data_IF_131504306080
#
_entry.id   IF_131504306080
#
_cell.length_a   1.000
_cell.length_b   1.000
_cell.length_c   1.000
_cell.angle_alpha   90.00
_cell.angle_beta   90.00
_cell.angle_gamma   90.00
#
_symmetry.space_group_name_H-M   'P 1'
#
loop_
_entity.id
_entity.type
_entity.pdbx_description
1 polymer ?
#
# COMPACT_ATOMS: atom_id res chain seq x y z
N UNK A 1 -25.49 14.03 -0.02
CA UNK A 1 -24.29 13.57 0.53
C UNK A 1 -23.75 12.96 -0.54
N UNK A 2 -22.85 13.53 -1.29
CA UNK A 2 -21.88 13.22 -2.42
C UNK A 2 -21.08 11.77 -1.91
N UNK A 3 -21.46 10.50 -2.46
CA UNK A 3 -20.36 9.78 -2.66
C UNK A 3 -18.98 10.06 -2.69
N UNK A 4 -18.40 9.57 -1.39
CA UNK A 4 -17.15 9.74 -1.57
C UNK A 4 -16.76 9.07 -2.45
N UNK A 5 -15.39 9.80 -3.37
CA UNK A 5 -14.78 9.25 -4.74
C UNK A 5 -14.00 7.85 -4.11
N UNK A 6 -12.97 7.18 -4.67
CA UNK A 6 -12.40 5.89 -4.40
C UNK A 6 -11.18 6.60 -4.68
N UNK A 7 -10.02 5.56 -4.32
CA UNK A 7 -8.62 5.69 -5.15
C UNK A 7 -8.52 5.46 -6.39
N UNK A 8 -7.87 5.95 -7.07
CA UNK A 8 -7.95 5.30 -8.60
C UNK A 8 -9.09 6.10 -9.47
N UNK A 9 -10.44 6.91 -8.82
CA UNK A 9 -11.06 7.53 -9.52
C UNK A 9 -10.81 8.80 -9.45
N UNK A 10 -10.64 9.47 -8.40
CA UNK A 10 -10.44 11.42 -8.29
C UNK A 10 -9.06 11.79 -8.31
N UNK A 11 -8.11 10.78 -7.38
CA UNK A 11 -6.71 10.73 -7.41
C UNK A 11 -6.02 9.50 -7.88
N UNK A 12 -4.85 10.17 -8.37
CA UNK A 12 -3.69 8.37 -8.50
C UNK A 12 -4.96 8.11 -9.59
N UNK A 13 -5.59 8.26 -10.58
CA UNK A 13 -6.21 7.51 -11.67
C UNK A 13 -5.31 7.18 -12.70
N UNK A 14 -5.13 5.84 -13.03
CA UNK A 14 -4.34 4.95 -13.61
C UNK A 14 -3.94 5.78 -15.04
N UNK A 15 -4.68 6.01 -15.84
CA UNK A 15 -4.88 7.28 -17.23
C UNK A 15 -4.03 8.68 -16.77
N UNK A 16 -3.26 9.14 -15.27
CA UNK A 16 -2.83 10.08 -15.27
C UNK A 16 -1.55 10.08 -15.55
N UNK A 17 -0.77 10.66 -16.17
CA UNK A 17 0.52 10.25 -16.75
C UNK A 17 1.38 10.37 -15.43
N UNK A 18 2.27 9.79 -16.11
CA UNK A 18 3.32 9.45 -14.62
C UNK A 18 2.90 8.58 -13.43
N UNK A 19 1.96 7.87 -13.35
CA UNK A 19 0.87 7.37 -11.95
C UNK A 19 1.79 5.93 -12.02
N UNK A 20 2.04 5.28 -13.32
CA UNK A 20 2.88 4.39 -13.05
C UNK A 20 4.02 4.48 -12.33
N UNK A 21 4.71 5.44 -13.20
CA UNK A 21 6.20 5.70 -12.12
C UNK A 21 6.24 5.54 -10.96
N UNK A 22 4.97 6.86 -10.25
CA UNK A 22 4.69 7.14 -8.52
C UNK A 22 4.66 5.60 -8.32
N UNK A 23 3.51 4.82 -8.57
CA UNK A 23 3.98 3.33 -8.33
C UNK A 23 4.80 2.66 -7.77
N UNK A 24 5.83 2.94 -9.15
CA UNK A 24 7.29 2.33 -9.20
C UNK A 24 8.12 2.64 -8.08
N UNK A 25 8.12 4.37 -7.93
CA UNK A 25 8.86 4.74 -6.62
C UNK A 25 8.49 4.05 -5.52
N UNK A 26 7.09 4.01 -4.91
CA UNK A 26 6.92 3.02 -3.76
C UNK A 26 7.49 1.86 -3.96
N UNK A 27 7.16 1.05 -4.90
CA UNK A 27 7.88 -0.15 -5.15
C UNK A 27 9.09 -0.55 -5.27
N UNK A 28 10.34 0.57 -5.55
CA UNK A 28 11.61 0.70 -5.56
C UNK A 28 12.27 0.91 -4.30
N UNK A 29 10.85 1.17 -2.99
CA UNK A 29 10.82 2.18 -1.79
C UNK A 29 10.87 0.64 -0.69
N UNK A 30 9.83 -0.18 -1.02
CA UNK A 30 9.61 -1.05 -0.04
C UNK A 30 9.22 -2.17 -0.45
N UNK A 31 9.85 -2.85 -1.70
CA UNK A 31 9.74 -4.15 -2.29
C UNK A 31 10.77 -5.06 -1.74
N UNK A 32 12.04 -4.45 -1.36
CA UNK A 32 13.18 -5.62 -1.16
C UNK A 32 12.76 -5.78 0.30
N UNK A 33 12.14 -4.90 1.88
CA UNK A 33 11.67 -5.30 2.58
C UNK A 33 10.57 -6.11 2.47
N UNK A 34 9.36 -5.97 1.88
CA UNK A 34 8.47 -6.72 1.61
C UNK A 34 8.61 -7.99 0.84
N UNK A 35 9.99 -8.11 0.08
CA UNK A 35 10.42 -9.84 -0.30
C UNK A 35 11.09 -10.53 0.68
N UNK A 36 11.71 -9.47 1.14
CA UNK A 36 12.43 -10.11 2.70
C UNK A 36 11.58 -11.20 3.50
N UNK A 37 10.61 -10.56 4.42
CA UNK A 37 9.42 -10.81 4.88
C UNK A 37 8.95 -11.70 4.42
N UNK A 38 8.38 -11.33 3.60
CA UNK A 38 7.46 -12.68 2.58
C UNK A 38 8.52 -14.55 2.82
N UNK A 39 9.67 -14.21 2.16
CA UNK A 39 10.62 -14.89 2.23
C UNK A 39 10.52 -15.67 3.17
N UNK A 40 11.09 -14.48 5.00
CA UNK A 40 11.23 -15.64 6.07
C UNK A 40 9.85 -16.23 6.65
N UNK A 41 8.24 -15.99 6.14
CA UNK A 41 7.06 -16.33 6.12
C UNK A 41 7.45 -17.61 5.45
N UNK A 42 7.89 -17.97 4.61
CA UNK A 42 8.02 -19.78 3.76
C UNK A 42 8.00 -19.54 2.28
N UNK A 43 7.68 -18.06 1.87
CA UNK A 43 6.95 -17.71 0.51
C UNK A 43 8.51 -18.43 -0.44
N UNK A 44 8.10 -19.52 -1.08
CA UNK A 44 8.65 -20.32 -2.25
C UNK A 44 8.91 -21.37 -2.92
N UNK A 45 9.40 -21.91 -3.48
CA UNK A 45 8.45 -23.28 -4.27
C UNK A 45 7.23 -23.98 -4.31
N UNK A 46 6.62 -24.42 -4.98
CA UNK A 46 5.30 -25.01 -4.47
C UNK A 46 4.25 -24.07 -4.10
N UNK A 47 4.91 -22.70 -4.17
CA UNK A 47 3.75 -22.21 -3.26
C UNK A 47 2.85 -21.47 -4.25
N UNK A 48 1.49 -21.45 -4.03
CA UNK A 48 0.48 -20.16 -4.83
C UNK A 48 0.08 -19.28 -4.00
N UNK A 49 0.27 -18.32 -4.85
CA UNK A 49 0.25 -16.74 -3.83
C UNK A 49 -1.11 -16.30 -4.43
N UNK A 50 -1.87 -14.97 -4.11
CA UNK A 50 -2.59 -14.38 -4.36
C UNK A 50 -2.02 -12.92 -3.87
N UNK A 51 -1.48 -11.76 -5.06
CA UNK A 51 -1.36 -10.75 -5.12
C UNK A 51 -2.18 -9.44 -4.99
N UNK A 52 -3.04 -8.99 -3.71
CA UNK A 52 -4.10 -8.32 -4.34
C UNK A 52 -4.04 -6.77 -3.91
N UNK A 53 -4.72 -5.77 -5.30
CA UNK A 53 -4.22 -4.48 -5.26
C UNK A 53 -2.56 -4.33 -6.03
N UNK A 54 -2.35 -5.31 -6.93
CA UNK A 54 -0.96 -5.57 -7.08
C UNK A 54 -0.80 -4.71 -7.84
N UNK A 55 -1.26 -3.20 -8.39
CA UNK A 55 -0.73 -2.15 -9.02
C UNK A 55 0.30 -2.89 -10.62
N UNK A 56 1.47 -2.48 -10.09
CA UNK A 56 2.42 -2.56 -11.43
C UNK A 56 2.62 -3.78 -11.08
N UNK A 57 2.39 -4.77 -10.00
CA UNK A 57 3.11 -6.01 -10.31
C UNK A 57 4.59 -6.26 -10.01
N UNK A 58 5.17 -5.35 -9.19
CA UNK A 58 6.62 -5.64 -9.09
C UNK A 58 6.79 -6.69 -8.00
N UNK A 59 5.99 -6.69 -6.95
CA UNK A 59 5.60 -7.83 -5.90
C UNK A 59 5.57 -9.17 -6.27
N UNK A 60 4.36 -9.23 -7.39
CA UNK A 60 3.81 -10.45 -7.89
C UNK A 60 5.04 -11.60 -8.71
N UNK A 61 5.94 -10.39 -9.72
CA UNK A 61 6.86 -10.89 -10.59
C UNK A 61 8.18 -11.09 -9.41
N UNK A 62 8.49 -10.62 -8.68
CA UNK A 62 9.35 -11.04 -7.52
C UNK A 62 9.64 -11.95 -6.69
N UNK A 63 7.98 -12.22 -6.07
CA UNK A 63 7.86 -13.45 -5.71
C UNK A 63 8.12 -14.67 -7.01
N UNK A 64 7.92 -14.81 -8.15
CA UNK A 64 7.88 -15.34 -9.47
C UNK A 64 9.53 -15.92 -9.57
N UNK A 65 10.35 -14.72 -9.64
CA UNK A 65 11.63 -14.65 -10.21
C UNK A 65 12.64 -14.98 -8.84
N UNK A 66 12.49 -14.26 -7.68
CA UNK A 66 13.79 -14.30 -6.73
C UNK A 66 12.69 -15.23 -5.27
N UNK A 67 11.78 -15.49 -5.25
CA UNK A 67 11.24 -16.44 -4.16
C UNK A 67 10.63 -17.69 -4.90
N UNK A 68 10.69 -17.97 -6.40
CA UNK A 68 10.79 -19.25 -6.67
C UNK A 68 9.18 -20.06 -6.94
N UNK A 69 8.00 -19.21 -6.13
CA UNK A 69 6.97 -19.67 -6.39
C UNK A 69 6.18 -19.84 -7.27
N UNK A 70 5.56 -21.15 -7.16
CA UNK A 70 5.06 -21.80 -8.64
C UNK A 70 3.81 -20.97 -9.46
N UNK A 71 2.66 -20.40 -8.71
CA UNK A 71 1.84 -19.14 -9.03
C UNK A 71 2.12 -18.22 -8.31
N UNK A 72 1.57 -17.09 -9.64
CA UNK A 72 1.20 -15.60 -8.37
C UNK A 72 -0.60 -15.34 -9.41
N UNK A 73 -1.24 -15.31 -8.92
CA UNK A 73 -2.47 -14.45 -8.98
C UNK A 73 -2.36 -12.85 -8.70
N UNK A 74 -2.11 -12.27 -9.93
CA UNK A 74 -2.47 -11.01 -9.05
C UNK A 74 -3.77 -10.41 -9.66
N UNK A 75 -4.45 -9.60 -8.92
CA UNK A 75 -5.78 -9.12 -8.54
C UNK A 75 -5.74 -7.50 -8.28
N UNK A 76 -6.47 -6.87 -9.59
CA UNK A 76 -6.14 -5.06 -9.29
C UNK A 76 -7.93 -4.26 -9.68
N UNK A 77 -8.35 -3.50 -9.71
CA UNK A 77 -9.24 -3.14 -9.89
C UNK A 77 -8.80 -3.09 -11.63
N UNK A 78 -7.88 -2.15 -11.86
CA UNK A 78 -7.22 -1.53 -12.86
C UNK A 78 -5.93 -2.14 -13.24
N UNK A 79 -5.81 -3.61 -14.42
CA UNK A 79 -5.07 -4.35 -14.81
C UNK A 79 -4.10 -3.97 -16.02
N UNK A 80 -4.02 -2.52 -16.14
CA UNK A 80 -3.10 -1.60 -17.59
C UNK A 80 -1.76 -2.29 -17.25
N UNK A 81 -1.05 -2.08 -16.24
CA UNK A 81 0.14 -1.97 -15.59
C UNK A 81 0.63 -3.32 -15.79
N UNK A 82 0.13 -4.45 -15.02
CA UNK A 82 0.42 -5.80 -14.85
C UNK A 82 0.08 -6.30 -16.58
N UNK A 83 -1.08 -6.20 -17.16
CA UNK A 83 -1.19 -6.36 -18.37
C UNK A 83 0.20 -6.13 -19.44
N UNK A 84 0.52 -4.88 -19.27
CA UNK A 84 1.57 -4.31 -20.11
C UNK A 84 3.13 -5.26 -20.33
N UNK A 85 3.32 -6.31 -19.29
CA UNK A 85 4.40 -7.41 -18.19
C UNK A 85 3.98 -8.09 -18.64
N UNK A 86 3.28 -9.27 -19.46
CA UNK A 86 3.40 -10.82 -19.54
C UNK A 86 4.57 -11.20 -18.80
N UNK A 87 4.31 -12.51 -17.89
CA UNK A 87 5.76 -13.22 -17.04
C UNK A 87 5.31 -14.46 -16.74
N UNK A 88 5.61 -15.64 -17.27
CA UNK A 88 5.03 -16.94 -17.28
C UNK A 88 5.19 -17.14 -15.51
N UNK A 89 4.14 -18.14 -15.06
CA UNK A 89 3.18 -17.54 -14.13
C UNK A 89 2.62 -16.83 -13.29
N UNK A 90 2.77 -16.02 -13.81
CA UNK A 90 1.72 -14.94 -13.57
C UNK A 90 -0.04 -14.78 -14.20
N UNK A 91 -0.75 -15.05 -13.66
CA UNK A 91 -2.26 -14.91 -13.82
C UNK A 91 -2.15 -13.39 -13.70
N UNK A 92 -2.98 -12.75 -14.52
CA UNK A 92 -3.78 -11.60 -14.36
C UNK A 92 -5.20 -11.23 -14.12
N UNK A 93 -5.78 -11.22 -13.15
CA UNK A 93 -7.41 -10.96 -13.61
C UNK A 93 -7.59 -9.46 -12.71
N UNK A 94 -8.57 -8.54 -13.92
CA UNK A 94 -9.33 -7.39 -12.98
C UNK A 94 -10.32 -8.10 -12.48
N UNK A 95 -10.62 -7.68 -11.04
CA UNK A 95 -11.40 -7.39 -10.13
C UNK A 95 -11.14 -6.35 -8.56
N UNK A 96 -12.63 -5.66 -8.55
CA UNK A 96 -12.57 -4.99 -7.54
C UNK A 96 -12.98 -5.92 -6.12
N UNK A 97 -12.05 -5.67 -4.95
CA UNK A 97 -11.95 -6.34 -3.95
C UNK A 97 -12.66 -6.13 -3.00
N UNK A 98 -13.50 -4.48 -3.08
CA UNK A 98 -15.20 -4.64 -2.70
C UNK A 98 -16.49 -5.30 -3.27
N UNK A 99 -16.49 -5.95 -4.47
CA UNK A 99 -17.20 -6.57 -4.66
C UNK A 99 -16.74 -8.34 -4.32
N UNK A 100 -17.77 -9.14 -3.73
CA UNK A 100 -18.18 -10.40 -3.56
C UNK A 100 -17.62 -11.30 -4.69
N UNK A 101 -16.55 -10.61 -5.77
CA UNK A 101 -16.23 -11.43 -6.67
C UNK A 101 -14.54 -11.63 -6.84
N UNK A 102 -14.14 -12.28 -5.09
CA UNK A 102 -12.56 -13.45 -5.20
C UNK A 102 -12.40 -14.15 -6.15
N UNK A 103 -11.64 -14.48 -6.35
CA UNK A 103 -11.31 -15.51 -7.28
C UNK A 103 -10.99 -17.20 -6.16
N UNK A 104 -12.21 -18.21 -6.93
CA UNK A 104 -11.75 -18.87 -6.01
C UNK A 104 -10.68 -19.92 -5.60
N UNK A 105 -10.65 -20.26 -4.62
CA UNK A 105 -8.97 -21.11 -4.74
C UNK A 105 -8.14 -21.03 -3.18
N UNK A 106 -7.74 -21.59 -3.09
CA UNK A 106 -6.90 -22.33 -1.37
C UNK A 106 -5.29 -21.23 -1.83
N UNK A 107 -4.81 -20.98 -1.31
CA UNK A 107 -3.24 -19.61 -1.37
C UNK A 107 -2.14 -20.05 -0.38
N UNK A 108 -1.30 -20.18 -0.60
CA UNK A 108 -0.37 -20.46 0.27
C UNK A 108 0.17 -18.89 0.89
N UNK A 109 0.12 -17.84 0.29
CA UNK A 109 0.49 -16.46 0.40
C UNK A 109 -0.82 -16.08 -0.18
N UNK A 110 -1.40 -15.14 0.62
CA UNK A 110 -2.71 -13.54 0.54
C UNK A 110 -1.76 -12.80 0.99
N UNK A 111 -1.26 -11.97 -0.10
CA UNK A 111 -0.78 -10.59 0.28
C UNK A 111 -1.66 -9.66 -0.59
N UNK A 112 -1.68 -7.97 0.54
CA UNK A 112 -2.10 -6.62 -0.11
C UNK A 112 -1.23 -5.66 0.53
N UNK A 113 -0.63 -4.70 -0.25
CA UNK A 113 0.34 -3.72 0.21
C UNK A 113 -0.90 -2.26 -0.33
N UNK A 114 -0.54 -1.23 0.32
CA UNK A 114 -1.32 0.05 -0.45
C UNK A 114 -2.47 0.02 -0.52
N UNK A 115 -3.22 -1.21 0.31
CA UNK A 115 -4.58 -1.64 -0.40
C UNK A 115 -5.75 -0.76 0.89
N UNK A 116 -5.86 -1.61 2.03
CA UNK A 116 -6.19 -1.98 3.12
C UNK A 116 -7.11 -0.26 3.37
N UNK A 117 -5.73 0.41 3.31
CA UNK A 117 -6.07 1.99 4.42
C UNK A 117 -6.90 2.69 3.02
N UNK A 118 -7.68 2.85 2.07
CA UNK A 118 -8.26 2.79 0.94
C UNK A 118 -9.46 2.10 1.26
N UNK A 119 -10.02 1.25 2.17
CA UNK A 119 -11.26 0.78 2.46
C UNK A 119 -12.23 0.97 3.31
N UNK A 120 -13.16 1.34 2.88
CA UNK A 120 -14.23 1.50 4.30
C UNK A 120 -14.19 0.43 5.70
N UNK A 121 -13.99 -0.99 5.19
CA UNK A 121 -13.75 -1.85 6.27
C UNK A 121 -13.29 -2.74 5.82
N UNK A 122 -11.65 -2.20 5.99
CA UNK A 122 -10.26 -2.92 6.04
C UNK A 122 -10.65 -4.67 6.96
N UNK A 123 -11.42 -4.53 8.32
CA UNK A 123 -11.42 -5.66 8.95
C UNK A 123 -12.09 -6.77 8.23
N UNK A 124 -13.22 -6.49 7.25
CA UNK A 124 -14.16 -7.36 6.57
C UNK A 124 -13.24 -8.00 5.52
N UNK A 125 -12.28 -6.81 4.79
CA UNK A 125 -11.59 -7.49 4.11
C UNK A 125 -10.34 -8.87 4.20
N UNK A 126 -9.83 -8.27 5.83
CA UNK A 126 -8.74 -9.11 6.40
C UNK A 126 -9.51 -10.45 6.31
N UNK A 127 -10.62 -10.53 6.79
CA UNK A 127 -11.44 -11.45 7.26
C UNK A 127 -11.85 -12.42 6.05
N UNK A 128 -12.17 -11.35 4.44
CA UNK A 128 -12.27 -12.05 3.66
C UNK A 128 -11.02 -12.69 2.80
N UNK A 129 -9.87 -12.10 3.29
CA UNK A 129 -8.68 -12.89 2.51
C UNK A 129 -8.12 -13.60 3.11
N UNK A 130 -8.70 -14.10 4.49
CA UNK A 130 -8.12 -15.10 5.88
C UNK A 130 -8.94 -16.46 5.15
N UNK A 131 -10.26 -15.93 4.16
CA UNK A 131 -10.80 -17.31 4.04
C UNK A 131 -9.97 -17.93 2.73
N UNK A 132 -9.51 -17.41 2.01
CA UNK A 132 -8.83 -17.44 0.87
C UNK A 132 -7.52 -18.36 0.96
N UNK A 133 -7.16 -18.47 2.69
CA UNK A 133 -5.76 -19.43 2.66
C UNK A 133 -6.12 -20.79 2.77
N UNK A 134 -5.21 -21.65 2.56
CA UNK A 134 -5.04 -22.90 2.46
C UNK A 134 -4.46 -23.14 3.89
N UNK A 135 -4.78 -24.25 4.38
CA UNK A 135 -4.44 -24.61 5.81
C UNK A 135 -3.14 -24.26 6.15
N UNK A 136 -2.42 -23.83 7.48
CA UNK A 136 -1.29 -22.69 7.34
C UNK A 136 -0.52 -22.35 6.21
N UNK A 137 -1.66 -21.73 5.80
CA UNK A 137 -0.98 -20.44 4.94
C UNK A 137 -0.72 -19.08 5.71
N UNK A 138 -0.06 -17.87 4.86
CA UNK A 138 -0.04 -16.81 5.74
C UNK A 138 -0.61 -16.00 5.00
N UNK A 139 -1.30 -14.55 5.49
CA UNK A 139 -2.02 -13.52 5.10
C UNK A 139 -0.77 -12.51 5.35
N UNK A 140 -0.50 -11.87 4.67
CA UNK A 140 0.29 -10.66 4.91
C UNK A 140 -0.37 -8.95 4.56
N UNK A 141 -0.78 -8.50 5.30
CA UNK A 141 -1.11 -6.80 4.87
C UNK A 141 -0.21 -5.88 4.95
N UNK A 142 -0.22 -4.95 4.26
CA UNK A 142 0.74 -3.90 4.49
C UNK A 142 -0.08 -2.36 3.89
N UNK A 143 0.32 -1.35 5.07
CA UNK A 143 -0.51 0.03 4.31
C UNK A 143 0.46 0.78 4.87
N UNK A 144 0.71 2.70 4.56
CA UNK A 144 1.02 3.23 5.16
C UNK A 144 0.84 3.69 6.53
N UNK A 145 1.76 4.01 7.66
CA UNK A 145 1.58 4.29 9.12
C UNK A 145 1.98 5.61 9.49
N UNK A 146 1.49 6.84 9.43
CA UNK A 146 2.21 7.88 10.01
C UNK A 146 2.53 7.84 11.51
N UNK A 147 3.19 7.66 11.94
CA UNK A 147 3.98 7.39 12.62
C UNK A 147 5.27 8.84 13.49
N UNK A 148 5.08 9.53 12.45
CA UNK A 148 6.33 10.19 12.07
C UNK A 148 5.71 12.16 11.99
N UNK A 149 4.78 12.36 11.59
CA UNK A 149 4.25 13.57 10.78
C UNK A 149 3.00 13.89 12.11
N UNK A 150 2.32 13.05 12.54
CA UNK A 150 0.55 13.54 13.03
C UNK A 150 1.59 14.04 14.05
N UNK A 151 2.42 14.11 15.04
CA UNK A 151 2.64 14.59 16.31
C UNK A 151 4.01 15.54 16.49
N UNK A 152 4.84 15.92 15.05
CA UNK A 152 5.82 15.93 15.28
C UNK A 152 5.49 17.52 15.12
N UNK A 153 6.61 18.66 15.66
CA UNK A 153 6.52 20.20 15.22
C UNK A 153 5.74 20.52 14.32
N UNK A 154 5.24 21.45 14.07
CA UNK A 154 4.64 22.25 12.84
C UNK A 154 6.00 22.79 12.14
N UNK A 155 6.25 21.95 11.27
CA UNK A 155 6.80 22.74 9.82
C UNK A 155 6.04 22.78 8.70
N UNK A 156 6.87 23.55 7.29
CA UNK A 156 6.29 23.16 6.08
C UNK A 156 5.80 21.40 6.08
N UNK A 157 6.91 20.68 6.30
CA UNK A 157 6.97 19.97 5.91
C UNK A 157 5.53 18.85 6.65
N UNK A 158 5.98 18.96 8.03
CA UNK A 158 4.29 18.02 8.95
C UNK A 158 3.22 18.59 8.74
N UNK A 159 3.24 20.15 8.74
CA UNK A 159 1.66 20.35 8.58
C UNK A 159 0.95 20.25 7.06
N UNK A 160 2.09 20.02 5.48
CA UNK A 160 1.84 19.30 4.28
C UNK A 160 1.09 18.35 4.43
N UNK A 161 2.14 17.43 5.21
CA UNK A 161 1.60 15.67 5.45
C UNK A 161 -0.03 15.47 6.30
N UNK A 162 -0.02 16.81 7.34
CA UNK A 162 -1.04 16.34 7.94
C UNK A 162 -2.53 16.63 7.46
N UNK A 163 -2.37 18.02 6.11
CA UNK A 163 -3.38 18.04 5.50
C UNK A 163 -3.51 17.22 4.14
N UNK A 164 -2.55 16.60 3.88
CA UNK A 164 -2.86 15.55 2.67
C UNK A 164 -3.25 14.23 3.74
N UNK A 165 -3.40 13.48 4.74
CA UNK A 165 -4.12 12.78 5.41
C UNK A 165 -5.31 12.98 5.35
N UNK A 166 -5.68 14.65 6.00
CA UNK A 166 -6.75 15.06 6.39
C UNK A 166 -7.65 14.74 4.85
N UNK A 167 -6.89 15.59 3.55
CA UNK A 167 -8.02 15.66 2.67
C UNK A 167 -7.95 14.57 1.79
N UNK A 168 -7.22 13.61 2.27
CA UNK A 168 -7.38 12.21 1.18
C UNK A 168 -8.20 11.22 2.19
N UNK A 169 -9.16 11.66 3.13
CA UNK A 169 -9.79 10.56 4.40
C UNK A 169 -10.91 11.62 4.52
N UNK A 170 -11.06 12.61 3.75
CA UNK A 170 -11.87 13.72 3.75
C UNK A 170 -12.99 13.47 2.38
N UNK A 171 -11.71 13.11 0.69
CA UNK A 171 -12.38 13.15 -0.26
C UNK A 171 -12.34 11.53 -0.26
N UNK A 172 -11.72 10.91 -0.38
CA UNK A 172 -11.85 9.22 -0.55
C UNK A 172 -11.98 8.16 0.03
N UNK A 173 -11.73 8.49 1.49
CA UNK A 173 -12.02 7.75 2.54
C UNK A 173 -10.28 6.63 3.14
N UNK A 174 -9.45 7.29 2.75
CA UNK A 174 -8.57 6.73 3.12
C UNK A 174 -7.66 7.14 4.52
N UNK A 175 -7.52 6.18 5.07
CA UNK A 175 -7.41 6.53 6.92
C UNK A 175 -6.25 5.29 7.27
N UNK A 176 -5.19 6.17 7.66
CA UNK A 176 -3.95 5.50 7.64
C UNK A 176 -3.62 5.05 9.35
N UNK A 177 -4.79 5.93 10.15
CA UNK A 177 -4.93 5.84 11.92
C UNK A 177 -5.55 4.17 12.45
N UNK A 178 -6.19 3.60 11.28
CA UNK A 178 -6.70 2.25 11.52
C UNK A 178 -5.41 1.27 11.19
N UNK A 179 -4.18 1.44 10.09
CA UNK A 179 -3.40 0.93 9.67
C UNK A 179 -2.67 -0.12 11.36
N UNK A 180 -2.17 0.69 12.59
CA UNK A 180 -1.82 0.02 13.59
C UNK A 180 -2.64 -1.18 13.74
N UNK A 181 -3.61 -1.31 13.83
CA UNK A 181 -4.88 -2.24 14.37
C UNK A 181 -4.78 -3.39 13.63
N UNK A 182 -4.26 -3.82 12.48
CA UNK A 182 -4.43 -4.94 11.57
C UNK A 182 -3.87 -6.09 12.10
N UNK A 183 -2.95 -5.79 13.50
CA UNK A 183 -2.78 -7.27 14.34
C UNK A 183 -3.94 -7.74 14.69
N UNK A 184 -4.52 -6.57 15.62
CA UNK A 184 -5.97 -7.05 16.33
C UNK A 184 -7.01 -7.32 15.05
N UNK A 185 -7.12 -6.48 14.04
CA UNK A 185 -8.18 -7.35 12.52
C UNK A 185 -7.74 -8.94 12.47
N UNK A 186 -6.37 -9.39 12.21
CA UNK A 186 -6.07 -10.76 11.62
C UNK A 186 -6.23 -11.39 12.81
N UNK A 187 -5.93 -11.01 13.95
CA UNK A 187 -6.94 -12.22 15.47
C UNK A 187 -8.24 -12.50 15.33
N UNK A 188 -8.69 -11.44 15.09
CA UNK A 188 -10.08 -11.26 14.87
C UNK A 188 -11.07 -12.18 13.61
N UNK A 189 -10.11 -12.00 12.52
CA UNK A 189 -10.22 -12.89 11.61
C UNK A 189 -9.70 -14.08 11.83
N UNK A 190 -9.24 -14.80 12.96
CA UNK A 190 -9.03 -16.66 13.07
C UNK A 190 -7.60 -16.54 13.12
N UNK A 191 -6.98 -15.88 12.95
CA UNK A 191 -5.32 -16.27 12.08
C UNK A 191 -4.57 -16.15 13.59
N UNK A 192 -3.69 -17.13 13.02
CA UNK A 192 -2.66 -17.32 14.41
C UNK A 192 -1.24 -16.71 14.10
N UNK A 193 -0.16 -16.93 15.37
CA UNK A 193 1.16 -16.28 15.34
C UNK A 193 1.06 -14.92 14.30
N UNK A 194 0.25 -14.35 14.50
CA UNK A 194 0.31 -13.35 14.58
C UNK A 194 1.53 -12.06 15.09
N UNK A 195 1.74 -11.30 13.93
CA UNK A 195 2.73 -10.09 14.50
C UNK A 195 2.71 -9.29 13.41
N UNK A 196 3.80 -8.22 13.79
CA UNK A 196 3.91 -6.71 12.77
C UNK A 196 5.40 -6.55 12.72
N UNK A 197 5.47 -5.46 12.36
CA UNK A 197 6.87 -4.63 11.77
C UNK A 197 6.33 -3.27 10.94
N UNK A 198 7.03 -2.31 11.01
CA UNK A 198 6.86 -0.89 10.80
C UNK A 198 8.58 -0.80 10.45
N UNK A 199 8.34 -0.45 8.67
CA UNK A 199 10.05 -0.20 8.24
C UNK A 199 9.60 1.45 8.20
N UNK A 200 10.80 2.38 8.03
CA UNK A 200 10.34 3.63 8.04
C UNK A 200 11.68 3.90 7.16
N UNK A 201 11.53 4.59 5.73
CA UNK A 201 12.86 4.62 5.03
C UNK A 201 13.29 5.71 5.41
N UNK A 202 14.69 5.80 4.97
CA UNK A 202 15.46 7.37 5.07
C UNK A 202 15.02 8.23 4.20
N UNK A 203 14.71 9.36 4.30
CA UNK A 203 13.79 10.29 3.66
C UNK A 203 15.49 11.21 3.09
N UNK A 204 15.79 10.85 2.07
CA UNK A 204 17.03 10.91 1.47
C UNK A 204 16.87 11.99 0.32
N UNK A 205 16.98 13.10 0.27
CA UNK A 205 17.01 13.89 -1.53
C UNK A 205 17.56 13.16 -2.38
N UNK A 206 16.20 13.44 -3.64
CA UNK A 206 16.38 12.55 -4.90
C UNK A 206 16.16 10.99 -5.00
N UNK A 207 15.71 10.88 -3.53
CA UNK A 207 15.85 8.88 -3.13
C UNK A 207 13.93 8.67 -3.88
N UNK A 208 13.73 7.38 -4.04
CA UNK A 208 12.58 7.11 -4.94
C UNK A 208 11.55 7.43 -3.58
N UNK A 209 11.72 7.57 -2.43
CA UNK A 209 10.59 7.47 -1.15
C UNK A 209 10.61 9.34 -1.75
N UNK A 210 11.81 10.31 -1.50
CA UNK A 210 11.74 11.55 -1.31
C UNK A 210 10.90 11.99 -2.95
N UNK A 211 11.10 11.63 -4.00
CA UNK A 211 10.31 11.39 -4.87
C UNK A 211 8.74 11.24 -4.97
N UNK A 212 8.50 10.20 -4.74
CA UNK A 212 7.45 9.86 -4.27
C UNK A 212 6.44 10.12 -3.69
N UNK A 213 6.73 10.75 -2.60
CA UNK A 213 5.84 12.33 -1.48
C UNK A 213 5.62 13.26 -2.32
N UNK A 214 7.05 13.65 -3.09
CA UNK A 214 6.92 15.13 -3.62
C UNK A 214 5.80 14.54 -5.00
N UNK A 215 5.75 13.78 -5.81
CA UNK A 215 4.58 13.49 -6.91
C UNK A 215 3.29 13.42 -6.10
N UNK A 216 3.41 12.76 -4.67
CA UNK A 216 1.78 12.37 -4.22
C UNK A 216 1.24 13.88 -3.67
N UNK A 217 2.25 14.93 -2.91
CA UNK A 217 1.47 16.29 -2.53
C UNK A 217 1.15 16.98 -3.70
N UNK A 218 2.08 17.06 -4.54
CA UNK A 218 0.96 17.72 -6.18
C UNK A 218 0.08 17.02 -6.60
N UNK A 219 -0.24 15.75 -6.58
CA UNK A 219 -1.21 15.50 -6.84
C UNK A 219 -2.71 15.34 -6.12
N UNK A 220 -2.01 15.81 -4.59
CA UNK A 220 -3.36 16.03 -3.63
C UNK A 220 -3.47 17.38 -3.37
N UNK A 221 -2.78 18.39 -3.99
CA UNK A 221 -2.29 19.57 -4.08
C UNK A 221 -3.76 20.47 -3.49
N UNK A 222 -4.64 20.21 -4.19
CA UNK A 222 -6.26 20.84 -4.43
C UNK A 222 -7.25 20.35 -3.43
N UNK A 223 -6.72 19.32 -2.71
CA UNK A 223 -7.08 18.30 -1.76
C UNK A 223 -7.04 18.99 -0.18
N UNK A 224 -5.69 19.69 -0.22
CA UNK A 224 -4.50 19.92 1.32
C UNK A 224 -5.64 21.28 1.27
N UNK A 225 -5.41 21.73 -0.23
CA UNK A 225 -5.94 23.51 -0.01
C UNK A 225 -7.55 23.59 0.98
N UNK A 226 -8.09 22.24 0.03
CA UNK A 226 -9.44 22.45 0.61
C UNK A 226 -9.80 21.93 2.15
N UNK A 227 -8.76 21.16 2.69
CA UNK A 227 -9.00 21.39 4.08
C UNK A 227 -8.75 22.66 5.08
N UNK A 228 -8.54 23.85 4.67
CA UNK A 228 -7.85 25.03 5.24
C UNK A 228 -6.91 24.95 5.95
N UNK A 229 -6.24 24.01 5.85
CA UNK A 229 -4.85 23.96 6.86
C UNK A 229 -3.26 24.66 6.30
N UNK A 230 -3.23 24.11 4.68
CA UNK A 230 -1.96 24.75 3.92
C UNK A 230 -2.56 25.29 2.69
N UNK A 231 -1.70 26.08 2.21
CA UNK A 231 -1.92 27.26 0.96
C UNK A 231 -0.51 26.88 -0.04
N UNK A 232 -1.18 26.98 -1.11
CA UNK A 232 0.03 26.39 -2.44
C UNK A 232 1.48 26.65 -2.14
N UNK A 233 1.55 28.10 -1.38
CA UNK A 233 3.31 28.62 -0.78
C UNK A 233 3.57 27.65 0.06
N UNK A 234 3.10 26.83 1.11
CA UNK A 234 3.38 25.99 2.10
C UNK A 234 3.63 24.56 1.31
N UNK A 235 2.43 24.15 0.70
CA UNK A 235 2.95 23.36 -0.15
C UNK A 235 4.17 22.96 -1.29
N UNK A 236 4.69 24.13 -2.07
CA UNK A 236 5.99 24.47 -2.42
C UNK A 236 6.87 24.40 -1.66
N UNK A 237 6.90 24.68 -0.52
CA UNK A 237 7.77 24.46 0.14
C UNK A 237 7.86 23.05 1.23
N UNK A 238 6.82 22.32 1.27
CA UNK A 238 7.35 21.21 1.78
C UNK A 238 7.76 20.48 0.57
N UNK A 239 7.43 20.88 -0.76
CA UNK A 239 7.75 19.90 -2.21
C UNK A 239 9.24 20.08 -2.19
N UNK A 240 10.06 21.54 -2.21
CA UNK A 240 11.28 22.18 -2.48
C UNK A 240 12.05 21.46 -1.10
N UNK A 241 11.42 21.35 0.36
CA UNK A 241 12.27 20.81 1.46
C UNK A 241 12.49 18.84 1.39
N UNK A 242 11.51 18.21 0.40
CA UNK A 242 11.61 17.28 0.43
C UNK A 242 13.31 16.80 -0.70
N UNK A 243 13.48 17.83 -1.56
CA UNK A 243 14.81 17.62 -2.38
C UNK A 243 16.06 18.54 -1.76
N UNK A 244 15.71 19.26 -0.78
CA UNK A 244 16.86 20.51 0.28
C UNK A 244 17.78 19.03 0.96
N UNK A 245 19.37 19.22 0.70
CA UNK A 245 20.49 18.77 1.98
C UNK A 245 19.74 18.79 2.98
N UNK A 246 18.80 20.04 3.45
CA UNK A 246 18.98 20.27 4.63
C UNK A 246 17.59 18.97 5.10
N UNK A 247 16.85 18.37 4.70
CA UNK A 247 15.89 17.09 4.90
C UNK A 247 16.30 16.58 6.08
N UNK A 248 15.65 16.08 6.95
CA UNK A 248 15.96 15.36 8.06
C UNK A 248 15.13 15.17 8.49
N UNK A 249 13.83 14.82 8.36
CA UNK A 249 12.51 14.44 8.76
C UNK A 249 12.75 12.90 8.07
N UNK A 250 11.66 12.24 8.54
CA UNK A 250 11.54 11.34 8.80
C UNK A 250 10.27 10.92 7.88
N UNK A 251 9.11 10.30 6.72
CA UNK A 251 8.59 10.05 6.58
C UNK A 251 7.51 8.99 6.86
N UNK A 252 6.15 8.84 6.73
CA UNK A 252 5.51 7.74 6.84
C UNK A 252 5.95 6.53 6.02
N UNK A 253 5.87 5.55 7.71
CA UNK A 253 6.31 4.32 7.56
C UNK A 253 5.43 3.61 6.10
N UNK A 254 5.88 2.50 6.34
CA UNK A 254 4.91 0.74 5.98
C UNK A 254 4.73 0.07 7.62
N UNK A 255 3.34 -0.08 7.53
CA UNK A 255 3.34 -1.34 8.46
C UNK A 255 3.35 -2.76 7.82
N UNK A 256 3.58 -3.88 8.11
CA UNK A 256 3.70 -5.23 7.56
C UNK A 256 2.57 -5.73 8.96
N UNK A 257 1.49 -6.13 8.49
CA UNK A 257 1.65 -6.90 9.49
C UNK A 257 1.47 -8.51 9.08
N UNK A 258 0.83 -9.70 9.95
CA UNK A 258 0.82 -11.13 9.19
C UNK A 258 -0.12 -12.06 10.34
N UNK A 259 -0.28 -12.84 9.62
CA UNK A 259 -1.51 -14.34 10.22
C UNK A 259 -1.27 -15.15 9.70
N UNK A 260 -1.47 -16.53 10.25
CA UNK A 260 -1.35 -18.08 9.91
C UNK A 260 -2.68 -18.17 9.97
N UNK A 261 -3.37 -19.22 8.91
CA UNK A 261 -4.63 -19.75 8.86
C UNK A 261 -4.20 -21.01 9.61
N UNK A 262 -5.26 -21.49 10.51
CA UNK A 262 -5.15 -22.79 11.37
C UNK A 262 -4.54 -24.13 10.22
N UNK A 263 -3.82 -24.73 10.69
CA UNK A 263 -3.86 -26.54 10.04
C UNK A 263 -5.39 -27.08 9.58
#
# INVERSE_FOLDING_TARGET
>A
MTSAGRYGECFFRPEDAGEGDRVDLAAATFDDTTLARLRQLGAGPGWRCLDVGAGTGTVARRLLREAGVSEVLAVDRDVRFLAARPTPGLTVRQADVTADDFPPGRFDLVHARFVLMHLPSPERMIATLGRLLAPGGVLVVGDAVDLTTADAPDTPYTLVMRAMWRGLRDSIGTDVSRVPRYPEMLRAAGLRSVAAEIHVPPLVPGSAISRFWAQTLDRTRSTMIATGLVDDALVDEAVRHLDSPECADLPPGMLMAWGRSPL
#
